data_IF_574167667735
#
_entry.id   IF_574167667735
#
_cell.length_a   1.000
_cell.length_b   1.000
_cell.length_c   1.000
_cell.angle_alpha   90.00
_cell.angle_beta   90.00
_cell.angle_gamma   90.00
#
_symmetry.space_group_name_H-M   'P 1'
#
loop_
_entity.id
_entity.type
_entity.pdbx_description
1 polymer ?
#
# COMPACT_ATOMS: atom_id res chain seq x y z
N UNK A 1 21.54 -30.90 31.63
CA UNK A 1 21.59 -31.32 30.23
C UNK A 1 20.05 -30.82 29.83
N UNK A 2 19.38 -29.90 30.05
CA UNK A 2 18.33 -29.91 30.22
C UNK A 2 17.31 -27.80 29.30
N UNK A 3 18.09 -27.04 29.22
CA UNK A 3 17.79 -25.88 29.04
C UNK A 3 18.05 -24.89 27.37
N UNK A 4 18.28 -26.04 26.43
CA UNK A 4 18.54 -25.97 25.20
C UNK A 4 17.28 -25.45 24.04
N UNK A 5 16.00 -26.88 24.42
CA UNK A 5 14.73 -27.36 23.67
C UNK A 5 14.05 -25.87 23.72
N UNK A 6 14.07 -24.59 24.77
CA UNK A 6 12.44 -24.10 25.14
C UNK A 6 12.93 -22.24 24.45
N UNK A 7 14.53 -22.59 24.09
CA UNK A 7 15.12 -21.29 23.33
C UNK A 7 14.24 -21.19 21.67
N UNK A 8 14.35 -22.54 21.06
CA UNK A 8 13.67 -22.48 19.82
C UNK A 8 12.26 -22.79 19.50
N UNK A 9 11.41 -23.65 20.42
CA UNK A 9 10.10 -23.07 20.79
C UNK A 9 9.65 -21.89 20.66
N UNK A 10 10.22 -20.80 21.96
CA UNK A 10 9.82 -19.41 21.95
C UNK A 10 10.11 -18.96 20.92
N UNK A 11 11.28 -18.68 19.88
CA UNK A 11 11.68 -18.22 18.76
C UNK A 11 10.51 -18.45 17.62
N UNK A 12 9.97 -19.68 17.60
CA UNK A 12 9.28 -20.17 16.78
C UNK A 12 7.98 -19.74 17.01
N UNK A 13 7.64 -19.95 18.47
CA UNK A 13 6.54 -19.26 18.71
C UNK A 13 6.14 -17.57 18.74
N UNK A 14 7.16 -16.78 18.45
CA UNK A 14 7.44 -15.56 18.41
C UNK A 14 7.10 -15.31 16.77
N UNK A 15 7.89 -16.04 16.24
CA UNK A 15 7.50 -15.66 14.54
C UNK A 15 6.36 -15.99 14.30
N UNK A 16 5.40 -17.05 15.22
CA UNK A 16 4.17 -17.14 14.39
C UNK A 16 3.00 -16.33 14.88
N UNK A 17 3.33 -15.95 15.80
CA UNK A 17 3.00 -14.84 16.35
C UNK A 17 2.65 -13.42 15.67
N UNK A 18 4.09 -12.97 15.28
CA UNK A 18 4.11 -12.10 14.19
C UNK A 18 3.47 -12.10 12.79
N UNK A 19 3.66 -13.26 12.58
CA UNK A 19 3.27 -13.47 11.29
C UNK A 19 1.81 -13.10 11.55
N UNK A 20 1.13 -13.62 12.17
CA UNK A 20 -0.24 -13.95 11.99
C UNK A 20 -0.90 -12.12 12.59
N UNK A 21 -0.10 -11.42 13.39
CA UNK A 21 -0.63 -10.16 13.98
C UNK A 21 -0.48 -8.94 12.85
N UNK A 22 0.51 -9.22 11.95
CA UNK A 22 1.12 -8.34 10.68
C UNK A 22 0.00 -8.57 9.46
N UNK A 23 -0.19 -10.25 9.16
CA UNK A 23 -1.36 -10.37 8.77
C UNK A 23 -2.73 -9.58 8.94
N UNK A 24 -2.82 -9.55 10.03
CA UNK A 24 -4.13 -8.66 10.82
C UNK A 24 -4.46 -7.06 10.78
N UNK A 25 -3.09 -6.32 10.35
CA UNK A 25 -2.85 -5.01 10.40
C UNK A 25 -3.02 -4.72 8.66
N UNK A 26 -2.42 -5.90 7.96
CA UNK A 26 -2.57 -5.82 6.48
C UNK A 26 -4.05 -6.12 5.47
N UNK A 27 -4.58 -7.06 6.36
CA UNK A 27 -5.66 -7.21 5.87
C UNK A 27 -6.74 -6.31 6.01
N UNK A 28 -6.51 -5.57 7.06
CA UNK A 28 -7.55 -4.87 7.17
C UNK A 28 -7.62 -2.77 6.49
N UNK A 29 -6.60 -2.92 5.76
CA UNK A 29 -6.43 -1.45 4.72
C UNK A 29 -6.81 -2.45 3.37
N UNK A 30 -7.48 -2.91 2.42
CA UNK A 30 -8.07 -2.98 1.35
C UNK A 30 -9.18 -1.78 1.87
N UNK A 31 -9.70 -0.71 1.04
CA UNK A 31 -10.57 0.29 0.11
C UNK A 31 -10.85 1.43 1.74
N UNK A 32 -10.41 2.58 1.27
CA UNK A 32 -10.72 3.62 2.51
C UNK A 32 -10.71 4.86 1.52
N UNK A 33 -11.17 4.93 0.25
CA UNK A 33 -11.82 5.89 -0.22
C UNK A 33 -13.89 5.47 0.01
N UNK A 34 -14.54 4.87 -0.98
CA UNK A 34 -15.46 4.33 -0.81
C UNK A 34 -16.22 4.24 1.38
N UNK A 35 -15.74 3.75 1.76
CA UNK A 35 -15.87 3.52 3.43
C UNK A 35 -15.87 4.85 4.05
N UNK A 36 -15.08 5.69 3.26
CA UNK A 36 -14.77 7.15 4.11
C UNK A 36 -16.09 7.88 4.52
N UNK A 37 -17.41 7.63 3.81
CA UNK A 37 -18.99 8.10 4.23
C UNK A 37 -19.42 6.82 5.48
N UNK A 38 -19.49 5.18 4.80
CA UNK A 38 -20.02 4.94 5.74
C UNK A 38 -19.20 4.92 7.37
N UNK A 39 -17.44 5.12 7.27
CA UNK A 39 -16.75 5.05 8.30
C UNK A 39 -17.04 6.84 9.44
N UNK A 40 -17.40 7.64 8.76
CA UNK A 40 -17.53 9.05 9.40
C UNK A 40 -18.83 8.86 10.20
N UNK A 41 -19.96 7.91 9.47
CA UNK A 41 -21.45 7.90 10.23
C UNK A 41 -21.09 6.72 11.39
N UNK A 42 -20.57 5.71 10.92
CA UNK A 42 -19.94 4.58 11.75
C UNK A 42 -19.17 5.07 13.06
N UNK A 43 -18.52 5.84 12.50
CA UNK A 43 -17.80 7.00 14.33
C UNK A 43 -18.00 7.43 14.60
N UNK A 44 -19.19 8.24 13.95
CA UNK A 44 -20.15 9.54 14.79
C UNK A 44 -20.90 8.46 15.74
N UNK A 45 -21.66 6.91 15.42
CA UNK A 45 -21.89 5.89 16.30
C UNK A 45 -21.37 5.03 17.59
N UNK A 46 -19.84 5.01 16.96
CA UNK A 46 -18.99 4.65 17.79
C UNK A 46 -18.81 5.55 18.75
N UNK A 47 -18.62 7.06 19.07
CA UNK A 47 -17.87 7.81 19.84
C UNK A 47 -19.15 7.47 20.77
N UNK A 48 -20.62 6.89 20.80
CA UNK A 48 -20.97 6.39 22.07
C UNK A 48 -21.11 5.16 22.58
N UNK A 49 -20.22 4.52 22.38
CA UNK A 49 -19.70 2.91 22.74
C UNK A 49 -18.40 3.14 23.15
N UNK A 50 -17.84 3.45 24.19
CA UNK A 50 -17.06 3.44 24.90
C UNK A 50 -16.38 1.78 25.53
N UNK A 51 -15.53 1.30 24.65
CA UNK A 51 -14.99 0.22 25.71
C UNK A 51 -14.48 0.64 26.52
N UNK A 52 -14.06 0.70 28.06
CA UNK A 52 -13.20 1.47 29.12
C UNK A 52 -11.79 1.44 28.17
N UNK A 53 -11.41 2.84 28.99
CA UNK A 53 -10.21 3.01 28.99
C UNK A 53 -9.08 2.19 29.38
N UNK A 54 -9.47 0.90 30.49
CA UNK A 54 -8.58 0.50 30.70
C UNK A 54 -8.21 -0.62 29.78
N UNK A 55 -9.10 -0.94 28.53
CA UNK A 55 -8.93 -1.85 27.72
C UNK A 55 -8.01 -1.62 26.59
N UNK A 56 -7.96 -0.15 26.06
CA UNK A 56 -7.04 0.21 25.12
C UNK A 56 -5.36 0.30 25.95
N UNK A 57 -5.65 0.53 27.01
CA UNK A 57 -4.80 0.84 27.88
C UNK A 57 -3.74 -0.88 28.33
N UNK A 58 -4.94 -2.02 28.32
CA UNK A 58 -4.08 -3.46 28.16
C UNK A 58 -3.66 -3.87 26.84
N UNK A 59 -4.34 -3.48 26.08
CA UNK A 59 -3.40 -3.90 24.44
C UNK A 59 -2.02 -3.34 24.60
N UNK A 60 -2.56 -1.86 24.68
CA UNK A 60 -1.07 -1.14 24.26
C UNK A 60 0.32 -1.85 25.13
N UNK A 61 -0.15 -1.72 26.32
CA UNK A 61 1.45 -2.21 27.16
C UNK A 61 1.65 -3.57 27.59
N UNK A 62 0.83 -4.46 26.78
CA UNK A 62 1.06 -5.83 27.12
C UNK A 62 0.93 -6.96 25.92
N UNK A 63 0.96 -6.52 24.85
CA UNK A 63 1.00 -6.88 23.51
C UNK A 63 1.88 -6.05 22.05
N UNK A 64 1.56 -4.65 22.36
CA UNK A 64 1.82 -4.13 21.09
C UNK A 64 3.25 -3.42 21.41
N UNK A 65 4.05 -3.52 22.93
CA UNK A 65 5.17 -2.89 22.81
C UNK A 65 6.12 -4.18 22.82
N UNK A 66 6.40 -5.40 23.57
CA UNK A 66 7.15 -6.39 22.77
C UNK A 66 7.04 -6.26 21.26
N UNK A 67 6.49 -6.69 20.41
CA UNK A 67 6.52 -6.86 18.96
C UNK A 67 7.24 -6.02 18.31
N UNK A 68 7.20 -4.32 18.64
CA UNK A 68 7.73 -3.21 18.17
C UNK A 68 9.10 -3.40 18.34
N UNK A 69 9.45 -3.95 20.01
CA UNK A 69 10.89 -4.37 20.30
C UNK A 69 11.22 -4.79 19.49
N UNK A 70 10.83 -6.32 19.48
CA UNK A 70 11.70 -7.25 18.16
C UNK A 70 11.97 -6.58 17.04
N UNK A 71 11.19 -5.84 15.95
CA UNK A 71 11.03 -5.13 14.96
C UNK A 71 12.05 -4.87 15.25
N UNK A 72 12.59 -3.26 15.90
CA UNK A 72 13.63 -2.45 16.24
C UNK A 72 14.95 -3.14 16.30
N UNK A 73 14.99 -4.10 17.18
CA UNK A 73 15.92 -5.24 16.98
C UNK A 73 16.22 -5.76 15.42
N UNK A 74 15.55 -6.52 15.39
CA UNK A 74 16.21 -6.77 13.98
C UNK A 74 16.22 -5.72 12.66
N UNK A 75 15.62 -4.84 12.41
CA UNK A 75 16.21 -3.48 11.67
C UNK A 75 17.68 -3.05 12.26
N UNK A 76 17.88 -2.40 13.34
CA UNK A 76 19.07 -2.46 13.87
C UNK A 76 20.44 -3.34 13.64
N UNK A 77 20.19 -5.03 13.63
CA UNK A 77 21.10 -6.21 12.89
C UNK A 77 20.76 -5.91 11.58
N UNK A 78 19.82 -5.95 11.05
CA UNK A 78 20.05 -5.50 9.57
C UNK A 78 20.66 -4.04 8.97
N UNK A 79 20.81 -3.23 9.68
CA UNK A 79 21.75 -2.02 9.18
C UNK A 79 22.62 -2.52 9.37
N UNK A 80 23.13 -3.67 10.23
CA UNK A 80 24.75 -3.36 10.69
C UNK A 80 25.32 -4.15 9.62
N UNK A 81 24.31 -4.74 8.83
CA UNK A 81 24.69 -6.27 7.55
C UNK A 81 24.31 -7.48 7.98
N UNK A 82 23.23 -7.85 8.94
CA UNK A 82 23.30 -9.14 9.48
C UNK A 82 22.10 -9.83 8.76
N UNK A 83 22.73 -10.67 7.66
CA UNK A 83 22.21 -11.30 6.68
C UNK A 83 20.70 -12.25 7.17
N UNK A 84 20.79 -12.63 8.35
CA UNK A 84 19.53 -13.25 8.88
C UNK A 84 18.06 -12.86 9.11
N UNK A 85 18.70 -10.97 9.63
CA UNK A 85 17.84 -10.29 9.93
C UNK A 85 17.32 -9.43 8.60
N UNK A 86 17.92 -9.37 7.47
CA UNK A 86 17.70 -9.22 6.39
C UNK A 86 16.76 -9.85 5.36
N UNK A 87 16.72 -11.22 5.53
CA UNK A 87 16.28 -12.13 5.26
C UNK A 87 14.80 -12.20 5.87
N UNK A 88 14.39 -11.67 7.27
CA UNK A 88 13.47 -11.85 8.08
C UNK A 88 12.70 -10.59 7.32
N UNK A 89 13.74 -9.00 7.61
CA UNK A 89 12.46 -8.37 7.26
C UNK A 89 12.08 -8.85 5.72
N UNK A 90 13.17 -8.79 4.70
CA UNK A 90 12.45 -9.19 3.31
C UNK A 90 11.02 -9.97 3.27
N UNK A 91 11.43 -11.34 3.44
CA UNK A 91 10.27 -12.23 3.93
C UNK A 91 8.92 -11.80 4.81
N UNK A 92 8.96 -10.70 5.37
CA UNK A 92 7.96 -10.02 5.83
C UNK A 92 7.16 -9.07 4.79
N UNK A 93 7.90 -7.96 4.65
CA UNK A 93 7.17 -7.34 3.78
C UNK A 93 7.44 -7.41 2.27
N UNK A 94 8.03 -8.46 1.36
CA UNK A 94 8.29 -8.82 0.12
C UNK A 94 6.98 -8.66 -0.41
N UNK A 95 5.77 -9.73 0.38
CA UNK A 95 4.52 -10.09 -0.38
C UNK A 95 3.90 -8.39 -0.73
N UNK A 96 3.53 -7.86 0.48
CA UNK A 96 2.90 -6.38 0.64
C UNK A 96 3.52 -5.66 -0.50
N UNK A 97 4.66 -5.26 -0.62
CA UNK A 97 5.61 -4.58 -1.02
C UNK A 97 5.80 -4.48 -2.90
N UNK A 98 5.91 -6.28 -3.16
CA UNK A 98 5.34 -6.86 -4.51
C UNK A 98 4.21 -6.51 -5.05
N UNK A 99 3.17 -6.61 -4.28
CA UNK A 99 1.39 -6.39 -4.80
C UNK A 99 1.53 -4.79 -4.99
N UNK A 100 2.55 -3.71 -4.43
CA UNK A 100 2.81 -2.47 -4.81
C UNK A 100 3.40 -1.92 -6.43
N UNK A 101 4.41 -2.78 -6.42
CA UNK A 101 5.06 -2.82 -7.69
C UNK A 101 4.18 -3.29 -8.65
N UNK A 102 3.24 -4.75 -8.31
CA UNK A 102 2.28 -5.15 -9.50
C UNK A 102 1.28 -4.41 -10.26
N UNK A 103 0.97 -3.15 -9.20
CA UNK A 103 -0.37 -2.50 -9.52
C UNK A 103 0.12 -1.53 -10.78
N UNK A 104 1.50 -1.33 -10.52
CA UNK A 104 2.36 0.04 -11.35
C UNK A 104 3.26 -0.58 -12.62
N UNK A 105 4.10 -1.64 -12.75
CA UNK A 105 4.56 -2.10 -13.12
C UNK A 105 3.52 -2.72 -14.57
N UNK A 106 4.76 -3.10 -15.93
CA UNK A 106 4.02 -3.34 -17.06
C UNK A 106 3.69 -4.70 -17.11
N UNK A 107 4.85 -5.75 -16.86
CA UNK A 107 4.40 -7.14 -16.22
C UNK A 107 5.25 -7.27 -14.83
N UNK A 108 4.88 -9.04 -14.62
CA UNK A 108 5.70 -9.51 -13.55
C UNK A 108 7.09 -8.97 -13.33
N UNK A 109 7.60 -9.46 -14.69
CA UNK A 109 9.39 -9.26 -14.34
C UNK A 109 9.85 -7.74 -13.91
N UNK A 110 9.32 -6.55 -14.53
CA UNK A 110 9.19 -5.73 -13.76
C UNK A 110 8.76 -5.35 -12.64
N UNK A 111 7.87 -6.04 -12.41
CA UNK A 111 7.74 -5.56 -10.60
C UNK A 111 8.42 -6.78 -9.91
N UNK A 112 8.91 -7.73 -10.36
CA UNK A 112 10.04 -8.38 -9.52
C UNK A 112 11.10 -7.79 -9.62
N UNK A 113 11.51 -7.24 -10.52
CA UNK A 113 12.95 -6.17 -10.96
C UNK A 113 12.99 -4.73 -9.81
N UNK A 114 11.71 -4.04 -9.66
CA UNK A 114 10.91 -3.32 -9.12
C UNK A 114 11.53 -3.40 -7.44
N UNK A 115 10.82 -4.35 -6.97
CA UNK A 115 11.32 -5.14 -5.73
C UNK A 115 12.64 -5.21 -5.31
N UNK A 116 13.28 -6.13 -6.00
CA UNK A 116 14.63 -6.43 -5.30
C UNK A 116 15.23 -5.04 -5.91
N UNK A 117 15.70 -4.21 -6.79
CA UNK A 117 16.16 -2.47 -6.52
C UNK A 117 15.78 -1.92 -5.42
N UNK A 118 14.25 -1.76 -4.70
CA UNK A 118 13.82 -1.03 -3.66
C UNK A 118 14.27 -1.85 -2.48
N UNK A 119 14.65 -3.22 -2.13
CA UNK A 119 15.26 -4.08 -0.90
C UNK A 119 16.37 -3.74 -1.30
N UNK A 120 17.39 -3.33 -1.76
CA UNK A 120 19.01 -3.47 -2.06
C UNK A 120 18.76 -2.11 -1.71
N UNK A 121 17.83 -0.69 -2.01
CA UNK A 121 18.00 0.79 -1.55
C UNK A 121 18.03 1.00 -0.32
N UNK A 122 16.98 -0.05 0.32
CA UNK A 122 16.24 0.28 1.62
C UNK A 122 17.43 -0.70 2.64
N UNK A 123 18.34 -1.76 1.99
CA UNK A 123 19.24 -2.15 3.43
C UNK A 123 20.15 -1.11 2.90
N UNK A 124 20.98 -0.77 1.89
CA UNK A 124 22.05 -0.02 1.68
C UNK A 124 21.99 1.19 2.56
N UNK A 125 20.35 2.13 2.56
CA UNK A 125 20.03 2.95 3.11
C UNK A 125 19.32 2.82 4.59
N UNK A 126 19.60 1.79 5.25
CA UNK A 126 18.82 1.13 6.15
C UNK A 126 19.45 1.74 7.49
N UNK A 127 20.77 2.70 7.71
CA UNK A 127 21.21 3.39 8.96
C UNK A 127 20.74 4.44 8.68
N UNK A 128 20.62 4.75 8.20
CA UNK A 128 19.61 6.26 7.45
C UNK A 128 17.67 6.72 8.15
N UNK A 129 18.07 5.64 8.53
CA UNK A 129 16.47 5.38 9.11
C UNK A 129 16.50 5.56 10.57
N UNK A 130 15.47 6.77 10.51
CA UNK A 130 15.67 7.80 12.55
C UNK A 130 14.85 7.04 13.63
N UNK A 131 13.71 5.94 12.99
CA UNK A 131 12.89 5.83 13.65
C UNK A 131 12.49 3.91 12.91
N UNK A 132 12.76 3.13 13.91
CA UNK A 132 12.95 1.63 13.28
C UNK A 132 12.02 1.10 13.20
N UNK A 133 10.81 1.57 13.94
CA UNK A 133 9.64 1.32 14.21
C UNK A 133 8.26 1.48 12.96
N UNK A 134 9.41 2.84 12.31
CA UNK A 134 8.73 3.27 11.00
C UNK A 134 9.59 2.59 9.83
N UNK A 135 9.82 0.96 9.99
CA UNK A 135 10.44 0.46 8.72
C UNK A 135 9.60 0.30 7.85
N UNK A 136 8.34 -0.24 8.22
CA UNK A 136 7.22 -0.46 6.75
C UNK A 136 7.05 0.85 6.42
N UNK A 137 6.72 1.64 6.96
CA UNK A 137 6.40 2.79 5.92
C UNK A 137 7.61 3.60 5.17
N UNK A 138 8.77 3.64 5.99
CA UNK A 138 9.72 3.91 5.01
C UNK A 138 10.39 3.16 3.62
N UNK A 139 10.42 1.55 3.84
CA UNK A 139 10.11 0.71 2.81
C UNK A 139 9.05 1.17 1.81
N UNK A 140 7.86 1.87 2.11
CA UNK A 140 6.73 1.62 1.22
C UNK A 140 7.56 2.83 0.59
N UNK A 141 7.45 4.28 0.93
CA UNK A 141 8.16 5.29 -0.10
C UNK A 141 9.26 4.74 -0.62
N UNK A 142 9.92 4.22 -0.38
CA UNK A 142 11.08 3.83 -1.52
C UNK A 142 10.58 2.61 -2.85
N UNK A 143 9.78 2.12 -1.98
CA UNK A 143 9.20 1.01 -3.29
C UNK A 143 8.19 1.79 -4.28
N UNK A 144 7.64 2.83 -4.16
CA UNK A 144 6.82 3.93 -4.30
C UNK A 144 7.96 4.68 -5.32
N UNK A 145 8.61 5.32 -4.78
CA UNK A 145 9.51 6.21 -5.57
C UNK A 145 10.47 5.22 -6.46
N UNK A 146 10.63 4.29 -6.33
CA UNK A 146 11.15 3.10 -7.48
C UNK A 146 10.11 3.38 -8.67
N UNK A 147 9.25 2.48 -8.20
CA UNK A 147 7.94 2.49 -9.17
C UNK A 147 7.71 4.00 -10.14
N UNK A 148 7.57 4.55 -9.41
CA UNK A 148 7.59 6.50 -9.94
C UNK A 148 8.59 6.64 -11.07
N UNK A 149 9.85 6.45 -10.66
CA UNK A 149 11.17 6.63 -11.49
C UNK A 149 10.75 5.23 -12.44
N UNK A 150 10.42 4.05 -12.58
CA UNK A 150 9.83 2.92 -13.73
C UNK A 150 9.37 4.04 -14.26
N UNK A 151 7.54 4.39 -13.94
CA UNK A 151 6.78 5.03 -14.43
C UNK A 151 7.30 6.42 -15.48
N UNK A 152 8.08 7.06 -15.12
CA UNK A 152 8.79 8.42 -15.55
C UNK A 152 9.54 7.97 -16.42
N UNK A 153 9.83 6.47 -16.80
CA UNK A 153 10.92 6.39 -18.32
C UNK A 153 9.97 5.68 -18.54
N UNK A 154 9.30 4.53 -18.64
CA UNK A 154 8.45 3.61 -19.26
C UNK A 154 7.16 4.24 -19.85
N UNK A 155 6.35 5.02 -19.52
CA UNK A 155 4.91 6.00 -19.64
C UNK A 155 5.19 7.02 -20.68
N UNK A 156 4.74 6.36 -21.55
CA UNK A 156 4.46 7.76 -22.44
C UNK A 156 3.10 8.74 -21.75
N UNK A 157 3.56 9.60 -21.58
CA UNK A 157 2.73 10.78 -20.74
C UNK A 157 2.20 11.59 -22.10
N UNK A 158 1.90 11.40 -23.24
CA UNK A 158 1.17 11.94 -24.22
C UNK A 158 0.47 13.05 -23.25
N UNK A 159 0.47 14.55 -23.82
CA UNK A 159 -0.07 15.47 -23.58
C UNK A 159 -2.15 14.69 -23.78
N UNK A 160 -2.33 14.29 -22.89
CA UNK A 160 -3.76 14.15 -24.02
C UNK A 160 -4.03 15.91 -24.50
N UNK A 161 -4.53 15.79 -25.60
CA UNK A 161 -4.95 17.17 -26.02
C UNK A 161 -6.28 17.76 -25.34
N UNK A 162 -6.12 18.84 -24.73
CA UNK A 162 -7.03 19.38 -23.64
C UNK A 162 -8.11 18.90 -24.35
N UNK A 163 -9.03 17.18 -24.69
CA UNK A 163 -10.32 17.53 -24.16
C UNK A 163 -10.68 18.14 -22.82
N UNK A 164 -11.20 19.34 -22.97
CA UNK A 164 -11.57 19.86 -21.50
C UNK A 164 -12.77 19.12 -21.22
N UNK A 165 -12.26 17.68 -20.56
CA UNK A 165 -13.26 17.02 -19.53
C UNK A 165 -13.80 18.09 -18.76
N UNK A 166 -14.83 18.66 -19.04
CA UNK A 166 -15.74 19.27 -17.85
C UNK A 166 -16.00 18.23 -16.97
N UNK A 167 -15.25 18.74 -15.25
CA UNK A 167 -15.05 18.00 -14.58
C UNK A 167 -16.28 18.35 -14.20
N UNK A 168 -16.78 17.31 -13.36
CA UNK A 168 -18.42 17.68 -12.97
C UNK A 168 -18.56 17.59 -11.60
N UNK A 169 -18.54 18.38 -10.85
CA UNK A 169 -18.51 18.76 -9.49
C UNK A 169 -18.82 18.04 -8.15
N UNK A 170 -20.33 17.41 -8.79
CA UNK A 170 -20.86 16.58 -7.75
C UNK A 170 -20.44 14.70 -8.49
N UNK A 171 -19.71 13.81 -7.91
CA UNK A 171 -20.23 12.43 -8.23
C UNK A 171 -20.18 12.00 -6.83
N UNK A 172 -21.14 12.10 -6.17
CA UNK A 172 -21.51 11.14 -4.63
C UNK A 172 -21.81 9.63 -5.15
N UNK A 173 -20.75 8.99 -5.33
CA UNK A 173 -20.82 7.77 -5.94
C UNK A 173 -21.47 6.99 -4.58
N UNK A 174 -22.98 6.93 -4.73
CA UNK A 174 -23.54 5.28 -4.06
C UNK A 174 -23.80 4.52 -4.77
N UNK A 175 -22.93 3.92 -4.93
CA UNK A 175 -22.60 2.51 -5.15
C UNK A 175 -21.79 1.94 -4.72
N UNK A 176 -22.42 1.03 -4.19
CA UNK A 176 -21.76 -0.88 -3.83
C UNK A 176 -22.83 -1.39 -3.10
N UNK A 177 -23.39 -2.68 -3.62
CA UNK A 177 -23.82 -3.45 -2.55
C UNK A 177 -22.94 -4.60 -3.33
N UNK A 178 -22.74 -4.81 -5.07
CA UNK A 178 -22.21 -6.02 -5.20
C UNK A 178 -21.42 -6.29 -6.45
N UNK A 179 -20.05 -5.13 -5.96
CA UNK A 179 -19.19 -5.31 -7.07
C UNK A 179 -18.23 -5.96 -6.48
N UNK A 180 -17.34 -7.36 -6.89
CA UNK A 180 -16.22 -8.17 -6.40
C UNK A 180 -14.93 -7.24 -6.54
N UNK A 181 -14.04 -7.19 -5.14
CA UNK A 181 -12.78 -6.60 -5.55
C UNK A 181 -11.83 -7.03 -6.64
N UNK A 182 -12.31 -8.37 -6.71
CA UNK A 182 -11.85 -9.21 -7.76
C UNK A 182 -11.63 -8.47 -8.96
N UNK A 183 -12.99 -8.34 -9.48
CA UNK A 183 -13.06 -7.35 -10.47
C UNK A 183 -12.97 -6.01 -11.20
N UNK A 184 -12.66 -5.18 -9.44
CA UNK A 184 -12.25 -4.10 -9.61
C UNK A 184 -11.00 -4.52 -10.25
N UNK A 185 -10.19 -5.03 -9.25
CA UNK A 185 -8.80 -4.85 -9.66
C UNK A 185 -8.29 -5.43 -10.82
N UNK A 186 -9.00 -6.00 -11.52
CA UNK A 186 -8.57 -6.96 -12.91
C UNK A 186 -8.78 -5.73 -14.30
N UNK A 187 -10.05 -4.86 -13.77
CA UNK A 187 -10.43 -3.65 -14.79
C UNK A 187 -9.18 -2.39 -14.40
N UNK A 188 -8.75 -2.52 -13.28
CA UNK A 188 -7.45 -1.41 -13.18
C UNK A 188 -6.74 -1.65 -14.08
N UNK A 189 -6.12 -3.19 -13.89
CA UNK A 189 -4.97 -3.50 -15.00
C UNK A 189 -4.89 -3.44 -15.95
N UNK A 190 -6.49 -3.24 -16.69
CA UNK A 190 -6.34 -2.90 -17.83
C UNK A 190 -6.73 -1.56 -18.50
N UNK A 191 -6.23 -0.60 -18.01
CA UNK A 191 -6.55 0.90 -17.74
C UNK A 191 -5.11 1.07 -18.57
N UNK A 192 -5.08 1.80 -19.19
CA UNK A 192 -4.02 2.94 -19.90
C UNK A 192 -3.14 3.20 -19.08
N UNK A 193 -1.65 2.50 -19.20
CA UNK A 193 -0.43 3.28 -17.72
C UNK A 193 -0.74 4.21 -17.17
N UNK A 194 -0.73 5.51 -18.06
CA UNK A 194 -0.55 6.66 -17.52
C UNK A 194 -1.87 6.78 -16.54
N UNK A 195 -3.02 6.65 -16.94
CA UNK A 195 -4.36 6.64 -15.94
C UNK A 195 -4.64 5.81 -14.80
N UNK A 196 -3.76 4.67 -14.89
CA UNK A 196 -3.64 3.31 -13.81
C UNK A 196 -2.19 3.95 -12.76
N UNK A 197 -1.19 4.20 -13.01
CA UNK A 197 -0.29 5.14 -12.15
C UNK A 197 -1.15 5.93 -11.35
N UNK A 198 -1.52 6.76 -12.01
CA UNK A 198 -2.48 8.43 -11.38
C UNK A 198 -3.17 7.55 -10.40
N UNK A 199 -4.03 6.76 -10.66
CA UNK A 199 -4.95 6.26 -10.15
C UNK A 199 -4.86 5.67 -8.81
N UNK A 200 -3.98 4.50 -9.02
CA UNK A 200 -3.42 4.07 -7.85
C UNK A 200 -2.27 5.06 -6.88
N UNK A 201 -1.47 6.13 -7.33
CA UNK A 201 -0.84 7.15 -6.56
C UNK A 201 -2.03 7.80 -5.67
N UNK A 202 -3.25 8.23 -6.48
CA UNK A 202 -3.97 8.82 -5.99
C UNK A 202 -4.96 8.19 -5.06
N UNK A 203 -5.96 7.23 -5.58
CA UNK A 203 -6.39 6.53 -4.55
C UNK A 203 -6.26 5.33 -3.70
N UNK A 204 -4.95 4.85 -4.01
CA UNK A 204 -4.59 3.89 -2.79
C UNK A 204 -3.03 4.21 -2.11
N UNK A 205 -2.68 5.17 -2.38
CA UNK A 205 -1.37 6.14 -1.62
C UNK A 205 -1.08 7.10 -1.23
N UNK A 206 -2.44 7.59 -1.45
CA UNK A 206 -3.00 8.92 -0.90
C UNK A 206 -1.96 10.14 -1.36
N UNK A 207 -1.48 10.24 -2.46
CA UNK A 207 -0.70 10.93 -3.09
C UNK A 207 -1.80 12.51 -3.39
N UNK A 208 -1.89 13.62 -3.21
CA UNK A 208 -2.35 15.00 -3.88
C UNK A 208 -1.95 14.60 -5.33
N UNK A 209 -2.60 15.43 -6.23
CA UNK A 209 -2.20 15.79 -7.62
C UNK A 209 -0.72 16.72 -7.67
N UNK A 210 -0.94 17.26 -7.14
CA UNK A 210 0.28 18.24 -6.69
C UNK A 210 1.74 17.72 -5.96
N UNK A 211 1.56 16.24 -5.47
CA UNK A 211 2.46 15.14 -5.44
C UNK A 211 2.68 14.54 -6.42
N UNK A 212 2.33 14.46 -7.07
CA UNK A 212 2.18 13.35 -8.36
C UNK A 212 2.45 13.54 -9.82
N UNK A 213 2.35 15.51 -9.81
CA UNK A 213 2.71 16.20 -10.83
C UNK A 213 4.56 16.05 -10.43
N UNK A 214 4.60 16.55 -9.46
CA UNK A 214 6.00 16.79 -9.03
C UNK A 214 6.77 15.64 -9.15
N UNK A 215 6.31 14.15 -8.78
CA UNK A 215 6.90 13.21 -8.66
C UNK A 215 7.02 12.72 -10.17
N UNK A 216 6.16 12.34 -11.21
CA UNK A 216 6.27 11.71 -12.50
C UNK A 216 6.83 13.30 -13.48
N UNK A 217 6.84 14.70 -13.23
CA UNK A 217 6.91 15.85 -13.91
C UNK A 217 6.29 16.41 -15.08
N UNK A 218 5.18 15.97 -14.51
CA UNK A 218 3.67 16.47 -15.72
C UNK A 218 3.11 17.74 -14.84
N UNK A 219 2.16 18.29 -16.00
CA UNK A 219 1.43 18.87 -15.12
C UNK A 219 0.29 18.65 -13.86
N UNK A 220 -0.20 19.73 -12.84
CA UNK A 220 -1.07 19.00 -12.05
C UNK A 220 -2.36 19.10 -12.68
N UNK A 221 -2.80 19.54 -13.92
CA UNK A 221 -4.05 19.67 -14.39
C UNK A 221 -3.68 18.20 -15.54
N UNK A 222 -2.34 17.82 -16.06
CA UNK A 222 -2.23 16.30 -16.46
C UNK A 222 -2.47 15.36 -15.42
N UNK A 223 -2.77 15.20 -14.07
CA UNK A 223 -2.98 14.35 -13.30
C UNK A 223 -4.20 14.07 -12.82
N UNK A 224 -4.76 15.44 -12.68
CA UNK A 224 -6.26 15.53 -12.46
C UNK A 224 -7.29 14.61 -13.73
N UNK A 225 -6.89 15.14 -15.16
CA UNK A 225 -6.88 14.80 -16.36
C UNK A 225 -7.21 13.07 -16.64
N UNK A 226 -5.98 12.51 -15.84
CA UNK A 226 -5.54 10.95 -16.25
C UNK A 226 -6.27 10.53 -14.99
N UNK A 227 -6.64 11.27 -13.83
CA UNK A 227 -7.37 10.28 -12.84
C UNK A 227 -8.91 10.31 -13.19
N UNK A 228 -9.16 11.41 -13.51
CA UNK A 228 -11.09 11.76 -14.01
C UNK A 228 -10.94 10.50 -15.18
N UNK A 229 -9.82 10.51 -16.26
CA UNK A 229 -10.30 9.47 -17.32
C UNK A 229 -10.12 7.93 -16.87
N UNK A 230 -9.36 7.69 -15.75
CA UNK A 230 -9.57 6.35 -14.94
C UNK A 230 -10.55 5.95 -14.26
N UNK A 231 -11.25 7.05 -13.55
CA UNK A 231 -12.33 6.88 -13.44
C UNK A 231 -13.90 6.41 -14.30
N UNK A 232 -13.67 7.46 -15.12
CA UNK A 232 -14.82 7.27 -16.47
C UNK A 232 -14.67 5.78 -17.05
N UNK A 233 -13.25 5.36 -17.37
CA UNK A 233 -13.17 4.28 -17.78
C UNK A 233 -13.39 3.02 -16.91
N UNK A 234 -13.17 3.02 -15.74
CA UNK A 234 -13.78 2.21 -14.70
C UNK A 234 -14.68 2.39 -14.29
N UNK A 235 -16.16 3.44 -14.53
CA UNK A 235 -17.40 3.16 -14.59
C UNK A 235 -17.76 2.59 -15.67
N UNK A 236 -17.47 3.23 -16.48
CA UNK A 236 -18.28 2.60 -18.10
C UNK A 236 -17.87 0.84 -18.13
N UNK A 237 -16.59 -0.21 -17.63
CA UNK A 237 -16.57 -1.35 -17.90
C UNK A 237 -17.33 -1.94 -16.64
N UNK A 238 -17.47 -1.20 -15.45
CA UNK A 238 -17.54 -2.20 -14.14
C UNK A 238 -19.45 -1.74 -14.38
N UNK A 239 -19.88 -0.60 -14.54
CA UNK A 239 -21.63 -0.78 -14.66
C UNK A 239 -21.81 -1.07 -16.17
N UNK A 240 -21.30 -1.23 -17.14
CA UNK A 240 -21.68 -2.14 -18.33
C UNK A 240 -22.09 -3.75 -18.10
N UNK A 241 -23.53 -4.11 -17.70
CA UNK A 241 -23.39 -5.77 -17.55
C UNK A 241 -22.61 -6.28 -19.03
N UNK A 242 -21.91 -7.06 -18.78
CA UNK A 242 -21.60 -8.11 -20.21
C UNK A 242 -22.78 -8.76 -20.43
N UNK A 243 -23.25 -8.37 -21.13
CA UNK A 243 -24.44 -9.12 -22.08
C UNK A 243 -23.44 -10.11 -22.77
N UNK A 244 -23.35 -11.20 -22.18
CA UNK A 244 -22.78 -12.34 -22.78
C UNK A 244 -23.63 -13.01 -23.70
N UNK A 245 -22.99 -12.94 -24.88
CA UNK A 245 -23.80 -13.38 -26.24
C UNK A 245 -23.12 -14.90 -26.23
#
# INVERSE_FOLDING_TARGET
>A
MGAGLDQQACQEQAQEIFHKQVNYTLQFKPCCHILQNVSYQAIKKWKKFQPFPIFILLIKNTVLEPVTNILIAVVKQAGEGDEKAQNLLYRQYAKAMFNICMRMAANRQDAEDLLQESFVLAFKNLKQLKQEVNFGGWLKRIVINECVRYCKKKVHWKELEEHHYELPENDQAEWITEISFERVNEEIKKLPQACRTVFNLYALEDYSHKEIAGALGISESTSKSQYHRARQLLKERILKPQING
#
